data_IF_673344108361
#
_entry.id   IF_673344108361
#
_cell.length_a   1.000
_cell.length_b   1.000
_cell.length_c   1.000
_cell.angle_alpha   90.00
_cell.angle_beta   90.00
_cell.angle_gamma   90.00
#
_symmetry.space_group_name_H-M   'P 1'
#
loop_
_entity.id
_entity.type
_entity.pdbx_description
1 polymer ?
#
# COMPACT_ATOMS: atom_id res chain seq x y z
N UNK A 1 24.16 23.38 -5.05
CA UNK A 1 24.27 22.48 -6.73
C UNK A 1 24.95 21.61 -6.47
N UNK A 2 25.26 20.83 -6.00
CA UNK A 2 26.36 19.60 -5.72
C UNK A 2 25.95 18.23 -5.98
N UNK A 3 24.54 18.01 -5.19
CA UNK A 3 23.99 16.55 -4.96
C UNK A 3 23.70 15.82 -6.12
N UNK A 4 23.56 16.50 -7.40
CA UNK A 4 23.27 16.00 -8.69
C UNK A 4 24.24 14.72 -9.45
N UNK A 5 25.29 15.64 -8.84
CA UNK A 5 27.13 14.52 -8.66
C UNK A 5 27.09 13.47 -8.18
N UNK A 6 26.58 13.36 -6.69
CA UNK A 6 26.44 12.21 -5.99
C UNK A 6 25.95 10.77 -6.27
N UNK A 7 24.88 10.97 -7.08
CA UNK A 7 23.75 10.31 -7.25
C UNK A 7 24.39 9.24 -8.73
N UNK A 8 24.72 10.03 -9.42
CA UNK A 8 25.40 9.39 -10.54
C UNK A 8 26.73 8.95 -10.74
N UNK A 9 27.30 8.87 -9.75
CA UNK A 9 28.60 7.90 -9.03
C UNK A 9 28.37 6.84 -8.27
N UNK A 10 27.14 6.45 -7.99
CA UNK A 10 26.75 5.46 -6.92
C UNK A 10 26.45 4.05 -7.57
N UNK A 11 26.86 3.12 -6.91
CA UNK A 11 26.66 1.80 -7.62
C UNK A 11 25.59 1.34 -8.24
N UNK A 12 24.91 0.90 -9.47
CA UNK A 12 23.17 0.61 -9.67
C UNK A 12 22.43 -0.36 -8.19
N UNK A 13 23.51 -0.83 -7.40
CA UNK A 13 22.59 -1.45 -5.84
C UNK A 13 22.26 -0.57 -5.77
N UNK A 14 23.31 0.25 -5.03
CA UNK A 14 22.63 1.48 -4.00
C UNK A 14 22.11 2.51 -4.79
N UNK A 15 21.57 2.69 -5.67
CA UNK A 15 20.81 3.72 -6.35
C UNK A 15 19.64 3.04 -5.86
N UNK A 16 19.22 1.64 -6.37
CA UNK A 16 18.23 0.81 -6.47
C UNK A 16 17.61 0.70 -4.65
N UNK A 17 18.89 0.46 -3.69
CA UNK A 17 18.22 0.64 -2.36
C UNK A 17 17.73 1.81 -2.17
N UNK A 18 18.50 2.83 -1.97
CA UNK A 18 18.34 4.01 -1.83
C UNK A 18 16.81 4.30 -2.64
N UNK A 19 16.42 4.23 -4.03
CA UNK A 19 15.40 4.46 -4.13
C UNK A 19 13.64 3.57 -3.73
N UNK A 20 14.24 2.64 -2.90
CA UNK A 20 13.44 1.68 -2.70
C UNK A 20 13.04 2.14 -1.29
N UNK A 21 14.10 2.83 -0.37
CA UNK A 21 13.55 2.92 0.99
C UNK A 21 13.00 4.23 1.30
N UNK A 22 12.95 5.39 -0.25
CA UNK A 22 12.68 6.64 -0.18
C UNK A 22 11.00 6.30 -0.51
N UNK A 23 10.83 5.56 -1.66
CA UNK A 23 9.14 5.01 -1.69
C UNK A 23 9.01 4.11 -0.60
N UNK A 24 9.26 3.49 -0.14
CA UNK A 24 8.57 2.75 1.51
C UNK A 24 8.54 4.26 2.17
N UNK A 25 9.16 4.92 2.39
CA UNK A 25 8.88 6.25 3.40
C UNK A 25 7.81 7.01 2.51
N UNK A 26 7.72 7.26 1.63
CA UNK A 26 6.82 8.28 0.99
C UNK A 26 5.24 7.62 0.84
N UNK A 27 5.60 5.86 0.71
CA UNK A 27 3.85 5.74 1.15
C UNK A 27 3.70 5.54 2.32
N UNK A 28 4.76 5.35 3.64
CA UNK A 28 3.99 5.27 5.02
C UNK A 28 3.58 6.73 5.21
N UNK A 29 4.17 7.54 5.08
CA UNK A 29 3.56 9.27 4.93
C UNK A 29 2.07 9.52 4.39
N UNK A 30 1.92 9.19 3.06
CA UNK A 30 0.62 9.34 2.49
C UNK A 30 0.30 8.32 2.82
N UNK A 31 -0.13 6.75 3.59
CA UNK A 31 -0.71 6.16 4.07
C UNK A 31 -1.45 6.22 5.46
N UNK A 32 -0.47 7.31 5.99
CA UNK A 32 -0.57 7.66 7.82
C UNK A 32 -1.71 9.01 7.11
N UNK A 33 -1.75 9.90 6.36
CA UNK A 33 -2.17 10.60 6.08
C UNK A 33 -3.63 10.44 5.74
N UNK A 34 -3.65 9.67 4.73
CA UNK A 34 -5.12 9.42 4.14
C UNK A 34 -5.52 8.72 5.44
N UNK A 35 -5.21 7.80 6.38
CA UNK A 35 -5.73 7.12 7.10
C UNK A 35 -6.52 8.08 8.78
N UNK A 36 -5.72 9.08 8.83
CA UNK A 36 -5.94 10.63 9.44
C UNK A 36 -7.21 11.01 8.74
N UNK A 37 -7.08 11.30 7.88
CA UNK A 37 -8.36 12.13 7.09
C UNK A 37 -10.10 11.06 6.63
N UNK A 38 -9.61 10.10 6.56
CA UNK A 38 -11.15 9.03 6.41
C UNK A 38 -11.14 8.75 7.76
N UNK A 39 -10.10 8.30 9.17
CA UNK A 39 -10.49 7.89 10.36
C UNK A 39 -12.01 8.71 11.02
N UNK A 40 -11.32 10.23 10.94
CA UNK A 40 -12.23 11.60 11.23
C UNK A 40 -13.44 11.63 10.57
N UNK A 41 -13.98 10.79 9.06
CA UNK A 41 -15.13 11.05 8.69
C UNK A 41 -15.67 9.96 8.85
N UNK A 42 -14.98 8.63 9.25
CA UNK A 42 -15.84 7.75 9.74
C UNK A 42 -16.11 7.73 11.05
N UNK A 43 -15.60 8.17 12.28
CA UNK A 43 -15.59 8.54 13.39
C UNK A 43 -16.66 9.75 13.41
N UNK A 44 -17.18 10.63 12.86
CA UNK A 44 -18.26 11.94 12.65
C UNK A 44 -19.46 11.09 11.72
N UNK A 45 -19.18 10.09 11.12
CA UNK A 45 -20.34 9.54 10.81
C UNK A 45 -21.12 8.54 12.41
N UNK A 46 -20.40 7.84 12.83
CA UNK A 46 -20.33 7.32 14.00
C UNK A 46 -20.79 7.42 14.86
N UNK A 47 -20.70 8.87 15.25
CA UNK A 47 -21.27 9.43 16.37
C UNK A 47 -22.64 10.27 16.55
N UNK A 48 -22.99 10.37 14.59
CA UNK A 48 -24.49 10.37 14.40
C UNK A 48 -25.46 8.85 14.81
N UNK A 49 -25.12 7.74 14.61
CA UNK A 49 -25.45 6.72 15.02
C UNK A 49 -26.05 6.51 16.75
N UNK A 50 -27.65 6.63 16.99
CA UNK A 50 -27.56 6.35 18.86
C UNK A 50 -27.32 5.36 19.41
N UNK A 51 -25.53 4.66 18.94
CA UNK A 51 -25.08 3.08 19.57
C UNK A 51 -23.96 4.12 20.46
N UNK A 52 -23.90 3.36 21.58
CA UNK A 52 -22.66 3.37 22.31
C UNK A 52 -21.64 2.16 21.84
N UNK A 53 -20.77 2.81 21.45
CA UNK A 53 -19.56 1.70 20.95
C UNK A 53 -18.57 1.58 22.16
N UNK A 54 -17.81 0.90 22.35
CA UNK A 54 -16.56 0.39 23.65
C UNK A 54 -15.31 1.07 22.68
N UNK A 55 -14.94 2.30 23.48
CA UNK A 55 -13.90 3.08 23.46
C UNK A 55 -12.92 2.23 23.06
N UNK A 56 -12.40 1.27 23.53
CA UNK A 56 -11.56 -0.23 23.30
C UNK A 56 -11.39 -0.78 21.78
N UNK A 57 -12.56 -0.73 21.51
CA UNK A 57 -13.18 -1.36 20.17
C UNK A 57 -12.68 -0.59 18.84
N UNK A 58 -12.98 0.91 19.39
CA UNK A 58 -12.28 1.95 18.18
C UNK A 58 -11.15 1.67 18.39
N UNK A 59 -10.52 2.43 19.53
CA UNK A 59 -9.03 2.47 19.68
C UNK A 59 -8.17 1.18 18.86
N UNK A 60 -8.89 0.17 19.05
CA UNK A 60 -7.72 -1.42 18.09
C UNK A 60 -8.47 -1.66 16.38
N UNK A 61 -9.69 -0.71 16.35
CA UNK A 61 -9.87 -0.54 15.14
C UNK A 61 -8.97 0.26 14.63
N UNK A 62 -8.97 1.41 14.57
CA UNK A 62 -8.38 2.24 14.40
C UNK A 62 -6.91 2.18 13.90
N UNK A 63 -5.93 1.65 14.95
CA UNK A 63 -4.53 0.96 14.68
C UNK A 63 -4.54 0.06 13.80
N UNK A 64 -5.32 -0.61 13.59
CA UNK A 64 -5.32 -1.87 12.41
C UNK A 64 -5.53 -0.80 11.33
N UNK A 65 -6.85 -0.45 10.79
CA UNK A 65 -7.21 0.17 10.03
C UNK A 65 -5.96 1.35 9.35
N UNK A 66 -5.48 1.84 10.41
CA UNK A 66 -4.01 2.64 9.94
C UNK A 66 -2.90 1.94 9.68
N UNK A 67 -2.91 0.85 10.07
CA UNK A 67 -1.81 0.09 9.39
C UNK A 67 -2.02 -0.66 8.14
N UNK A 68 -3.17 -0.77 7.54
CA UNK A 68 -3.66 -1.56 6.86
C UNK A 68 -3.65 -0.43 5.64
N UNK A 69 -3.72 0.72 5.44
CA UNK A 69 -3.75 2.06 5.13
C UNK A 69 -2.34 1.99 4.79
N UNK A 70 -1.11 2.51 5.20
CA UNK A 70 0.05 2.31 5.44
C UNK A 70 0.44 1.00 4.03
N UNK A 71 0.22 0.06 4.89
CA UNK A 71 1.05 -1.76 3.69
C UNK A 71 0.28 -0.96 2.16
N UNK A 72 -0.68 -0.83 1.57
CA UNK A 72 -1.61 -0.52 0.53
C UNK A 72 -1.10 0.55 -0.06
N UNK A 73 -0.42 1.71 0.76
CA UNK A 73 -0.16 2.56 0.48
C UNK A 73 1.29 2.73 -0.40
N UNK A 74 2.16 2.00 0.71
CA UNK A 74 3.85 1.33 0.56
C UNK A 74 3.78 0.76 -1.09
N UNK A 75 2.66 -0.35 -1.05
CA UNK A 75 3.03 -1.07 -2.20
C UNK A 75 2.50 -0.15 -3.39
N UNK A 76 1.60 0.72 -3.30
CA UNK A 76 1.05 1.46 -4.51
C UNK A 76 1.88 2.40 -4.80
N UNK A 77 2.69 3.00 -3.67
CA UNK A 77 3.76 3.48 -4.22
C UNK A 77 5.18 2.63 -5.34
N UNK A 78 5.07 1.44 -4.52
CA UNK A 78 6.65 0.51 -5.08
C UNK A 78 5.98 0.00 -6.28
N UNK A 79 4.76 0.17 -6.66
CA UNK A 79 3.89 -0.41 -8.05
C UNK A 79 4.51 0.66 -9.21
N UNK A 80 3.55 1.81 -8.83
CA UNK A 80 3.96 3.23 -9.38
C UNK A 80 5.63 3.49 -9.49
N UNK A 81 6.59 3.06 -8.81
CA UNK A 81 7.94 2.63 -9.45
C UNK A 81 8.62 2.01 -10.38
N UNK A 82 7.80 0.81 -9.93
CA UNK A 82 8.56 -0.35 -10.63
C UNK A 82 7.54 -0.10 -12.15
N UNK A 83 6.42 0.27 -12.56
CA UNK A 83 5.16 0.33 -13.43
C UNK A 83 6.46 1.72 -14.54
N UNK A 84 7.08 2.91 -14.01
CA UNK A 84 7.81 3.18 -14.91
C UNK A 84 9.01 3.49 -14.60
N UNK A 85 10.07 2.20 -13.92
CA UNK A 85 10.89 1.41 -14.55
C UNK A 85 10.77 0.84 -16.20
N UNK A 86 9.97 0.00 -16.02
CA UNK A 86 9.68 -1.15 -16.94
C UNK A 86 8.58 -0.46 -18.41
N UNK A 87 7.79 0.84 -18.11
CA UNK A 87 7.60 1.56 -19.40
C UNK A 87 9.01 2.17 -19.88
N UNK A 88 9.82 3.09 -19.30
CA UNK A 88 11.12 2.96 -19.61
C UNK A 88 11.82 2.35 -20.04
N UNK A 89 12.22 1.39 -19.79
CA UNK A 89 12.49 -0.22 -20.42
C UNK A 89 12.04 -0.78 -21.54
N UNK A 90 10.30 -0.77 -21.22
CA UNK A 90 9.79 -1.29 -22.84
C UNK A 90 10.04 -0.35 -23.61
N UNK A 91 10.33 0.96 -23.89
CA UNK A 91 10.06 1.93 -24.73
C UNK A 91 12.13 2.10 -25.50
N UNK A 92 12.77 1.57 -24.95
CA UNK A 92 14.26 1.27 -25.12
C UNK A 92 13.98 0.12 -25.90
N UNK A 93 13.92 -1.18 -25.21
CA UNK A 93 14.08 -2.64 -25.58
C UNK A 93 12.82 -2.82 -26.93
N UNK A 94 11.53 -2.33 -27.05
CA UNK A 94 10.14 -2.51 -27.17
C UNK A 94 9.92 -4.08 -27.85
N UNK A 95 10.50 -5.19 -26.06
CA UNK A 95 10.33 -6.27 -25.94
C UNK A 95 9.00 -6.45 -25.64
N UNK A 96 7.98 -7.68 -26.21
CA UNK A 96 6.99 -7.98 -25.91
C UNK A 96 6.44 -8.66 -24.15
N UNK A 97 7.58 -9.25 -23.82
CA UNK A 97 7.77 -9.78 -22.59
C UNK A 97 7.64 -8.51 -21.65
N UNK A 98 8.20 -7.19 -21.56
CA UNK A 98 8.01 -6.02 -20.61
C UNK A 98 7.12 -5.82 -20.87
N UNK A 99 5.99 -5.60 -22.16
CA UNK A 99 4.32 -5.38 -22.21
C UNK A 99 3.78 -6.26 -21.47
N UNK A 100 3.87 -7.40 -21.37
CA UNK A 100 3.46 -8.74 -20.53
C UNK A 100 3.54 -8.20 -19.25
N UNK A 101 5.03 -8.01 -18.87
CA UNK A 101 5.57 -7.70 -17.42
C UNK A 101 4.38 -5.99 -16.72
N UNK A 102 4.30 -5.39 -17.83
CA UNK A 102 3.88 -4.13 -17.19
C UNK A 102 2.49 -4.32 -17.24
N UNK A 103 1.68 -5.06 -18.09
CA UNK A 103 0.57 -5.67 -17.91
C UNK A 103 -0.35 -6.08 -16.46
N UNK A 104 0.75 -6.95 -16.07
CA UNK A 104 0.71 -7.72 -15.07
C UNK A 104 0.72 -6.28 -13.60
N UNK A 105 1.69 -5.99 -14.10
CA UNK A 105 1.76 -4.81 -12.44
C UNK A 105 0.86 -3.46 -12.71
N UNK A 106 0.37 -3.35 -13.65
CA UNK A 106 -1.09 -2.37 -14.03
C UNK A 106 -2.21 -2.73 -13.13
N UNK A 107 -2.26 -4.83 -13.27
CA UNK A 107 -3.43 -5.28 -12.67
C UNK A 107 -3.25 -5.49 -11.09
N UNK A 108 -1.82 -5.70 -10.81
CA UNK A 108 -1.66 -5.69 -9.24
C UNK A 108 -1.99 -4.13 -8.68
N UNK A 109 -1.57 -2.80 -9.48
CA UNK A 109 -1.79 -1.54 -9.42
C UNK A 109 -3.27 -1.15 -8.85
N UNK A 110 -4.26 -2.08 -10.38
CA UNK A 110 -5.39 -2.06 -9.75
C UNK A 110 -6.26 -2.74 -8.67
N UNK A 111 -5.29 -3.25 -8.17
CA UNK A 111 -6.04 -4.41 -7.09
C UNK A 111 -5.53 -3.69 -5.84
N UNK A 112 -4.72 -3.32 -5.57
CA UNK A 112 -4.21 -2.51 -4.31
C UNK A 112 -5.01 -1.34 -3.89
N UNK A 113 -5.13 -0.57 -5.80
CA UNK A 113 -6.49 0.44 -5.26
C UNK A 113 -7.74 -0.11 -5.01
N UNK A 114 -8.53 -0.94 -5.30
CA UNK A 114 -10.27 -1.44 -5.26
C UNK A 114 -9.28 -2.35 -3.65
N UNK A 115 -8.33 -2.58 -3.43
CA UNK A 115 -8.13 -3.10 -1.86
C UNK A 115 -8.67 -1.70 -0.91
N UNK A 116 -8.15 -0.58 -1.19
CA UNK A 116 -8.18 0.96 -0.53
C UNK A 116 -9.53 1.21 -0.41
N UNK A 117 -11.01 0.84 -1.31
CA UNK A 117 -12.27 1.63 -1.18
C UNK A 117 -12.60 0.39 -0.57
N UNK A 118 -12.37 -1.07 -0.44
CA UNK A 118 -12.76 -2.26 0.49
C UNK A 118 -12.02 -2.10 1.92
N UNK A 119 -11.08 -1.52 1.90
CA UNK A 119 -10.87 -1.32 3.67
C UNK A 119 -11.91 -0.07 3.80
N UNK A 120 -12.33 0.69 3.24
CA UNK A 120 -13.45 1.93 3.90
C UNK A 120 -14.41 1.30 4.12
N UNK A 121 -14.73 0.42 3.28
CA UNK A 121 -16.55 -0.26 3.27
C UNK A 121 -16.47 -0.98 4.38
N UNK A 122 -15.55 -1.99 4.82
CA UNK A 122 -15.41 -2.57 6.08
C UNK A 122 -15.07 -1.98 6.85
N UNK A 123 -14.28 -0.81 7.30
CA UNK A 123 -14.37 0.04 8.10
C UNK A 123 -15.47 0.50 8.58
N UNK A 124 -16.33 1.16 8.05
CA UNK A 124 -17.95 0.90 8.23
C UNK A 124 -18.50 0.22 8.88
N UNK A 125 -18.84 -0.91 7.70
CA UNK A 125 -19.31 -1.87 8.78
C UNK A 125 -18.79 -2.78 9.93
N UNK A 126 -17.95 -2.92 10.07
CA UNK A 126 -17.01 -3.11 11.48
C UNK A 126 -17.76 -2.65 12.58
N UNK A 127 -17.42 -1.16 12.21
CA UNK A 127 -17.86 -0.54 13.46
C UNK A 127 -19.23 -0.51 13.76
N UNK A 128 -20.05 -0.70 12.59
CA UNK A 128 -21.76 -0.21 12.48
C UNK A 128 -22.42 -1.82 13.45
N UNK A 129 -21.77 -3.21 13.12
CA UNK A 129 -22.91 -4.27 13.24
C UNK A 129 -22.34 -5.36 13.49
N UNK A 130 -21.30 -5.63 13.18
CA UNK A 130 -20.51 -7.18 13.46
C UNK A 130 -20.21 -7.63 14.96
N UNK A 131 -20.91 -8.66 15.11
CA UNK A 131 -20.46 -9.17 16.81
C UNK A 131 -19.55 -10.48 16.16
N UNK A 132 -18.12 -10.34 16.43
CA UNK A 132 -17.11 -11.65 15.97
C UNK A 132 -17.46 -12.43 14.92
N UNK A 133 -17.53 -12.41 13.87
CA UNK A 133 -18.15 -12.98 12.70
C UNK A 133 -17.12 -12.77 11.73
N UNK A 134 -16.87 -14.43 11.71
CA UNK A 134 -15.89 -15.19 11.24
C UNK A 134 -14.41 -14.46 9.66
N UNK A 135 -13.52 -14.34 10.88
CA UNK A 135 -12.34 -14.01 9.72
C UNK A 135 -11.98 -15.04 8.69
N UNK A 136 -12.12 -14.80 7.69
CA UNK A 136 -11.97 -15.30 6.46
C UNK A 136 -11.07 -14.93 4.96
N UNK A 137 -10.20 -15.85 4.89
CA UNK A 137 -9.08 -15.06 3.71
C UNK A 137 -9.46 -14.10 2.97
N UNK A 138 -10.79 -14.10 2.73
CA UNK A 138 -11.39 -13.12 1.93
C UNK A 138 -12.06 -12.10 2.07
N UNK A 139 -12.02 -11.50 3.31
CA UNK A 139 -12.64 -10.60 3.90
C UNK A 139 -11.49 -9.94 4.51
N UNK A 140 -11.83 -8.31 3.70
CA UNK A 140 -10.96 -7.08 3.42
C UNK A 140 -11.29 -6.53 4.72
N UNK A 141 -10.24 -6.91 5.56
CA UNK A 141 -10.32 -6.24 7.17
C UNK A 141 -8.93 -7.02 7.04
N UNK A 142 -8.34 -5.91 8.05
CA UNK A 142 -7.15 -5.92 8.70
C UNK A 142 -6.68 -6.97 9.91
N UNK A 143 -6.49 -8.08 9.83
CA UNK A 143 -6.65 -9.38 11.04
C UNK A 143 -4.83 -9.77 10.82
N UNK A 144 -4.11 -10.18 11.47
CA UNK A 144 -2.84 -10.31 11.72
C UNK A 144 -2.19 -10.94 10.59
N UNK A 145 -2.85 -12.03 10.06
CA UNK A 145 -2.49 -12.76 8.74
C UNK A 145 -2.45 -11.60 7.35
N UNK A 146 -3.35 -10.97 7.38
CA UNK A 146 -3.35 -9.89 6.37
C UNK A 146 -2.17 -9.15 6.06
N UNK A 147 -1.43 -8.33 8.06
CA UNK A 147 -0.31 -7.98 7.80
C UNK A 147 0.62 -8.55 7.27
N UNK A 148 0.47 -9.58 7.35
CA UNK A 148 1.55 -10.76 7.01
C UNK A 148 2.38 -10.83 5.08
N UNK A 149 0.77 -11.50 4.86
CA UNK A 149 0.76 -11.00 2.95
C UNK A 149 0.85 -9.71 2.67
N UNK A 150 0.61 -8.42 3.92
CA UNK A 150 1.40 -7.07 3.06
C UNK A 150 2.86 -7.30 3.34
N UNK A 151 3.04 -7.51 4.01
CA UNK A 151 4.94 -7.29 4.45
C UNK A 151 4.93 -8.70 3.11
N UNK A 152 5.05 -9.64 2.91
CA UNK A 152 5.61 -10.39 1.90
C UNK A 152 5.38 -9.94 0.63
N UNK A 153 4.25 -9.49 0.29
CA UNK A 153 4.02 -8.37 -1.03
C UNK A 153 5.25 -7.32 -0.73
N UNK A 154 5.32 -6.28 -0.21
CA UNK A 154 6.20 -5.38 -0.24
C UNK A 154 7.97 -5.85 -0.50
N UNK A 155 7.86 -7.16 0.43
CA UNK A 155 9.27 -7.36 0.18
C UNK A 155 9.57 -7.61 -1.56
N UNK A 156 8.25 -8.62 -1.75
CA UNK A 156 8.71 -9.10 -3.03
C UNK A 156 8.63 -7.86 -4.70
N UNK A 157 7.99 -7.02 -4.16
CA UNK A 157 7.82 -5.36 -5.19
C UNK A 157 9.27 -5.17 -4.86
N UNK A 158 9.85 -4.77 -3.45
CA UNK A 158 11.19 -3.96 -3.42
C UNK A 158 12.56 -5.00 -4.34
N UNK A 159 12.27 -6.40 -3.80
CA UNK A 159 13.57 -7.22 -4.86
C UNK A 159 13.01 -7.53 -6.36
N UNK A 160 11.66 -7.21 -7.35
CA UNK A 160 11.49 -6.59 -7.96
C UNK A 160 11.25 -5.38 -8.64
N UNK A 161 11.46 -4.20 -8.00
CA UNK A 161 11.98 -3.42 -8.43
C UNK A 161 13.97 -3.05 -8.00
N UNK A 162 14.32 -3.70 -7.46
CA UNK A 162 15.63 -4.03 -6.96
C UNK A 162 16.03 -4.75 -8.56
N UNK A 163 16.08 -5.61 -9.43
CA UNK A 163 16.03 -6.35 -9.84
C UNK A 163 15.81 -5.81 -11.45
N UNK A 164 14.37 -4.94 -11.52
CA UNK A 164 14.57 -4.03 -12.66
C UNK A 164 15.64 -2.68 -12.79
N UNK A 165 16.11 -2.43 -11.93
CA UNK A 165 17.39 -1.36 -11.68
C UNK A 165 18.97 -2.29 -12.24
N UNK A 166 18.97 -3.27 -11.89
CA UNK A 166 20.07 -3.82 -12.48
C UNK A 166 20.65 -4.41 -13.94
#
# INVERSE_FOLDING_TARGET
>A
MNEISLIKKLSPKTKAAISIFGLIIIGIILGYIISKFSLEIIISELNKLPIQIDPVRIDRSVNYYTGALICVSVEIVLLVGILYLYIDSYRKTKSRFLLGLNMFIVALFIRSIISIISLQNIATDHIRVSPYVSRTFLTPGFNELNFIAYTFEIIALSILFYLSME
#
